data_IF_537706322334
#
_entry.id   IF_537706322334
#
_cell.length_a   1.000
_cell.length_b   1.000
_cell.length_c   1.000
_cell.angle_alpha   90.00
_cell.angle_beta   90.00
_cell.angle_gamma   90.00
#
_symmetry.space_group_name_H-M   'P 1'
#
loop_
_entity.id
_entity.type
_entity.pdbx_description
1 polymer ?
#
# COMPACT_ATOMS: atom_id res chain seq x y z
N UNK A 1 18.96 -36.12 39.84
CA UNK A 1 17.81 -35.91 39.28
C UNK A 1 16.89 -34.78 39.65
N UNK A 2 17.25 -34.40 41.22
CA UNK A 2 16.03 -33.33 41.29
C UNK A 2 16.61 -32.19 41.00
N UNK A 3 18.36 -32.24 41.19
CA UNK A 3 19.10 -30.95 40.80
C UNK A 3 19.01 -30.43 39.25
N UNK A 4 19.20 -31.16 38.53
CA UNK A 4 18.50 -31.20 37.10
C UNK A 4 17.15 -31.10 36.63
N UNK A 5 16.35 -31.35 37.62
CA UNK A 5 14.60 -30.94 37.63
C UNK A 5 14.33 -29.28 37.55
N UNK A 6 15.29 -29.11 38.84
CA UNK A 6 15.44 -27.59 39.00
C UNK A 6 16.39 -26.57 38.27
N UNK A 7 17.12 -27.25 37.55
CA UNK A 7 17.65 -26.11 36.30
C UNK A 7 17.17 -26.44 35.31
N UNK A 8 16.30 -27.27 34.60
CA UNK A 8 15.26 -27.76 33.84
C UNK A 8 13.71 -26.31 34.07
N UNK A 9 13.32 -26.50 35.16
CA UNK A 9 12.61 -25.33 35.50
C UNK A 9 13.31 -23.65 35.65
N UNK A 10 14.05 -23.51 36.20
CA UNK A 10 14.54 -22.26 35.82
C UNK A 10 14.81 -21.79 34.41
N UNK A 11 15.11 -22.51 33.69
CA UNK A 11 15.38 -22.25 32.38
C UNK A 11 13.75 -22.46 31.35
N UNK A 12 13.07 -23.42 31.73
CA UNK A 12 11.18 -23.05 31.19
C UNK A 12 11.17 -21.75 31.94
N UNK A 13 10.88 -20.81 32.67
CA UNK A 13 10.79 -20.20 33.40
C UNK A 13 11.02 -18.70 32.56
N UNK A 14 12.20 -19.08 32.53
CA UNK A 14 13.18 -17.74 31.63
C UNK A 14 13.01 -17.97 29.83
N UNK A 15 12.28 -19.36 29.63
CA UNK A 15 12.33 -19.03 28.11
C UNK A 15 10.29 -18.28 28.30
N UNK A 16 9.54 -19.06 29.12
CA UNK A 16 8.26 -18.43 29.40
C UNK A 16 8.32 -16.81 29.67
N UNK A 17 9.46 -16.20 30.41
CA UNK A 17 9.60 -14.33 30.42
C UNK A 17 10.18 -13.99 28.37
N UNK A 18 10.78 -14.48 28.20
CA UNK A 18 11.17 -14.14 26.87
C UNK A 18 10.22 -14.48 25.66
N UNK A 19 9.26 -15.18 26.15
CA UNK A 19 7.83 -15.52 24.89
C UNK A 19 7.16 -14.53 25.46
N UNK A 20 6.67 -14.17 26.25
CA UNK A 20 6.03 -13.27 27.16
C UNK A 20 6.30 -11.49 26.12
N UNK A 21 7.61 -11.24 26.69
CA UNK A 21 8.21 -10.40 25.41
C UNK A 21 7.92 -10.22 24.01
N UNK A 22 7.95 -11.30 23.91
CA UNK A 22 7.96 -11.49 22.07
C UNK A 22 5.93 -10.88 21.82
N UNK A 23 5.62 -12.16 22.66
CA UNK A 23 4.10 -11.76 22.91
C UNK A 23 3.61 -10.03 22.97
N UNK A 24 4.41 -9.48 23.72
CA UNK A 24 3.91 -7.78 23.90
C UNK A 24 4.08 -6.94 22.70
N UNK A 25 5.52 -7.24 22.12
CA UNK A 25 6.17 -6.81 20.87
C UNK A 25 5.14 -7.06 19.66
N UNK A 26 4.96 -8.17 19.60
CA UNK A 26 3.16 -8.56 18.95
C UNK A 26 2.67 -7.82 19.11
N UNK A 27 2.18 -8.06 19.77
CA UNK A 27 0.79 -6.85 19.86
C UNK A 27 0.50 -5.31 20.28
N UNK A 28 2.03 -4.99 20.94
CA UNK A 28 1.77 -3.73 20.90
C UNK A 28 2.75 -2.94 19.75
N UNK A 29 3.53 -3.63 19.39
CA UNK A 29 4.14 -3.26 18.04
C UNK A 29 3.57 -3.49 17.04
N UNK A 30 3.87 -4.31 16.02
CA UNK A 30 3.79 -5.08 15.16
C UNK A 30 2.30 -4.90 14.92
N UNK A 31 0.96 -5.40 15.58
CA UNK A 31 -0.16 -5.68 15.09
C UNK A 31 -0.55 -4.09 15.02
N UNK A 32 -0.58 -3.07 15.62
CA UNK A 32 0.15 -1.58 16.03
C UNK A 32 -0.04 -1.19 14.60
N UNK A 33 1.39 -1.24 14.43
CA UNK A 33 1.89 -0.64 12.79
C UNK A 33 0.90 -0.93 11.92
N UNK A 34 0.62 -2.76 11.41
CA UNK A 34 -0.28 -3.21 10.74
C UNK A 34 -1.67 -3.11 10.56
N UNK A 35 -2.34 -2.21 11.60
CA UNK A 35 -3.34 -2.41 11.81
C UNK A 35 -4.55 -3.47 11.85
N UNK A 36 -3.71 -4.61 12.72
CA UNK A 36 -4.49 -6.00 12.94
C UNK A 36 -4.72 -5.77 14.38
N UNK A 37 -5.77 -6.32 14.94
CA UNK A 37 -6.22 -7.23 16.55
C UNK A 37 -5.29 -7.95 16.78
N UNK A 38 -5.20 -7.71 18.60
CA UNK A 38 -4.02 -8.54 19.40
C UNK A 38 -4.60 -9.86 19.12
N UNK A 39 -4.13 -11.25 19.29
CA UNK A 39 -4.23 -12.48 19.64
C UNK A 39 -5.06 -12.47 20.96
N UNK A 40 -5.94 -13.10 21.22
CA UNK A 40 -6.85 -13.27 22.34
C UNK A 40 -6.01 -14.30 23.09
N UNK A 41 -5.42 -13.78 24.65
CA UNK A 41 -4.68 -14.30 25.73
C UNK A 41 -5.25 -15.83 25.90
N UNK A 42 -6.52 -15.94 25.91
CA UNK A 42 -7.16 -17.02 25.60
C UNK A 42 -6.85 -18.08 24.72
N UNK A 43 -6.70 -17.65 23.87
CA UNK A 43 -5.71 -18.56 22.28
C UNK A 43 -4.76 -18.77 22.80
N UNK A 44 -3.69 -17.95 23.26
CA UNK A 44 -2.66 -17.94 23.68
C UNK A 44 -2.41 -18.94 24.74
N UNK A 45 -2.95 -19.16 25.73
CA UNK A 45 -3.17 -19.70 26.64
C UNK A 45 -4.09 -20.88 26.80
N UNK A 46 -4.92 -21.25 25.84
CA UNK A 46 -5.73 -22.39 25.76
C UNK A 46 -5.04 -24.05 25.61
N UNK A 47 -5.30 -24.26 27.02
CA UNK A 47 -4.61 -25.26 27.55
C UNK A 47 -4.99 -26.61 26.42
N UNK A 48 -3.74 -27.56 26.85
CA UNK A 48 -4.05 -28.82 25.79
C UNK A 48 -5.50 -29.65 26.42
N UNK A 49 -6.66 -29.28 26.25
CA UNK A 49 -7.88 -30.54 26.21
C UNK A 49 -7.97 -31.93 26.09
N UNK A 50 -8.09 -32.24 26.59
CA UNK A 50 -7.86 -33.97 26.26
C UNK A 50 -7.26 -34.75 26.98
N UNK A 51 -7.59 -35.96 27.08
CA UNK A 51 -6.46 -37.85 27.37
C UNK A 51 -5.61 -36.92 29.00
N UNK A 52 -5.68 -37.64 29.48
CA UNK A 52 -4.96 -37.48 31.09
C UNK A 52 -3.45 -38.20 30.74
N UNK A 53 -2.88 -36.95 29.69
CA UNK A 53 -1.37 -37.15 29.11
C UNK A 53 -0.39 -37.91 30.38
N UNK A 54 -0.88 -37.01 31.23
CA UNK A 54 0.34 -37.37 32.68
C UNK A 54 0.05 -38.97 32.89
N UNK A 55 -0.64 -39.54 32.98
CA UNK A 55 -1.66 -40.84 34.13
C UNK A 55 -0.15 -41.78 34.71
N UNK A 56 0.54 -41.94 33.14
CA UNK A 56 1.49 -43.04 33.45
C UNK A 56 2.75 -42.65 34.21
N UNK A 57 2.54 -41.35 34.62
CA UNK A 57 3.61 -40.41 35.11
C UNK A 57 3.36 -40.40 36.85
N UNK A 58 2.23 -40.98 37.24
CA UNK A 58 1.73 -40.82 38.81
C UNK A 58 2.38 -41.17 39.75
N UNK A 59 2.72 -42.97 39.36
CA UNK A 59 3.42 -43.77 40.36
C UNK A 59 4.95 -43.90 40.40
N UNK A 60 5.67 -42.43 39.69
CA UNK A 60 7.06 -42.22 39.44
C UNK A 60 7.20 -41.30 40.96
N UNK A 61 8.71 -42.13 41.17
CA UNK A 61 9.27 -41.00 42.25
C UNK A 61 8.99 -39.67 41.66
N UNK A 62 9.11 -38.74 42.58
CA UNK A 62 8.61 -37.35 42.49
C UNK A 62 7.92 -36.65 41.34
N UNK A 63 6.57 -37.78 41.10
CA UNK A 63 5.62 -37.21 40.21
C UNK A 63 5.18 -36.60 40.05
N UNK A 64 4.94 -35.46 40.83
CA UNK A 64 4.60 -34.28 41.05
C UNK A 64 5.23 -32.79 40.29
N UNK A 65 6.43 -33.04 40.23
CA UNK A 65 7.71 -32.37 39.77
C UNK A 65 7.71 -32.71 38.21
N UNK A 66 7.85 -33.61 38.16
CA UNK A 66 7.73 -34.42 36.92
C UNK A 66 6.84 -34.15 35.86
N UNK A 67 5.53 -34.16 35.93
CA UNK A 67 4.17 -33.84 35.58
C UNK A 67 4.11 -32.01 35.53
N UNK A 68 4.46 -31.29 36.67
CA UNK A 68 4.66 -30.22 36.72
C UNK A 68 5.59 -29.43 35.23
N UNK A 69 6.58 -29.73 35.45
CA UNK A 69 7.44 -29.79 34.79
C UNK A 69 7.00 -29.94 33.26
N UNK A 70 6.68 -31.12 32.80
CA UNK A 70 6.02 -31.58 31.40
C UNK A 70 4.92 -30.96 30.89
N UNK A 71 3.68 -30.20 31.97
CA UNK A 71 2.34 -29.39 31.59
C UNK A 71 3.16 -27.88 31.42
N UNK A 72 4.25 -26.99 31.57
CA UNK A 72 4.70 -26.24 31.81
C UNK A 72 5.14 -26.30 30.45
N UNK A 73 6.35 -27.40 29.81
CA UNK A 73 6.53 -27.55 28.53
C UNK A 73 5.92 -27.69 27.46
N UNK A 74 4.75 -28.32 27.65
CA UNK A 74 3.77 -28.63 26.86
C UNK A 74 3.11 -27.68 26.68
N UNK A 75 2.88 -26.38 27.60
CA UNK A 75 1.84 -24.92 27.48
C UNK A 75 3.09 -23.78 26.55
N UNK A 76 4.37 -23.91 27.61
CA UNK A 76 5.37 -23.29 26.29
C UNK A 76 5.76 -23.25 25.24
N UNK A 77 5.14 -24.55 24.47
CA UNK A 77 5.57 -25.07 23.25
C UNK A 77 4.39 -25.13 22.13
N UNK A 78 2.87 -25.15 23.24
CA UNK A 78 1.78 -24.45 22.57
C UNK A 78 1.66 -23.29 22.05
N UNK A 79 2.40 -22.29 23.23
CA UNK A 79 2.06 -20.65 23.21
C UNK A 79 3.53 -20.13 21.95
N UNK A 80 4.77 -21.09 21.91
CA UNK A 80 5.41 -20.59 20.90
C UNK A 80 5.20 -21.00 19.53
N UNK A 81 4.54 -21.86 19.53
CA UNK A 81 3.68 -22.08 17.75
C UNK A 81 2.62 -21.25 17.58
N UNK A 82 1.97 -20.69 18.74
CA UNK A 82 1.06 -20.03 18.51
C UNK A 82 1.88 -18.22 17.83
N UNK A 83 2.80 -18.10 18.21
CA UNK A 83 3.30 -17.03 18.13
C UNK A 83 4.52 -17.03 16.73
N UNK A 84 4.67 -18.12 16.93
CA UNK A 84 5.10 -18.77 15.35
C UNK A 84 4.47 -17.86 14.52
N UNK A 85 3.23 -18.66 14.21
CA UNK A 85 1.99 -18.28 13.30
C UNK A 85 1.64 -17.06 13.23
N UNK A 86 1.42 -16.20 14.49
CA UNK A 86 1.39 -14.88 14.40
C UNK A 86 2.73 -14.22 13.39
N UNK A 87 3.93 -14.51 13.91
CA UNK A 87 5.04 -14.22 12.97
C UNK A 87 4.65 -14.42 11.26
N UNK A 88 4.23 -15.40 10.82
CA UNK A 88 3.70 -15.76 9.73
C UNK A 88 2.81 -14.74 8.61
N UNK A 89 1.93 -14.39 9.89
CA UNK A 89 0.76 -13.11 9.58
C UNK A 89 1.32 -11.80 9.40
N UNK A 90 2.11 -11.54 10.21
CA UNK A 90 2.56 -10.21 10.67
C UNK A 90 3.58 -9.74 9.19
N UNK A 91 4.31 -11.13 8.85
CA UNK A 91 5.31 -11.37 7.54
C UNK A 91 4.19 -10.82 6.28
N UNK A 92 3.00 -11.69 6.10
CA UNK A 92 1.99 -11.29 5.10
C UNK A 92 1.71 -10.01 4.96
N UNK A 93 1.10 -9.40 6.31
CA UNK A 93 0.76 -8.05 6.43
C UNK A 93 1.67 -6.89 6.03
N UNK A 94 3.12 -7.34 5.99
CA UNK A 94 4.14 -6.03 6.03
C UNK A 94 4.42 -6.42 4.78
N UNK A 95 4.35 -7.39 3.88
CA UNK A 95 4.52 -7.34 2.36
C UNK A 95 3.50 -6.85 1.81
N UNK A 96 2.19 -7.26 2.25
CA UNK A 96 1.07 -6.38 1.02
C UNK A 96 1.25 -4.68 1.85
N UNK A 97 1.57 -4.06 3.00
CA UNK A 97 1.88 -2.70 2.99
C UNK A 97 2.63 -2.24 2.80
N UNK A 98 4.17 -2.59 1.76
CA UNK A 98 4.69 -2.44 0.89
C UNK A 98 4.55 -2.32 -0.65
N UNK A 99 3.56 -3.35 -0.65
CA UNK A 99 3.07 -3.45 -2.43
C UNK A 99 1.67 -2.49 -2.61
N UNK A 100 1.62 -1.93 -1.37
CA UNK A 100 0.37 -0.94 -1.05
C UNK A 100 0.87 0.50 -1.13
N UNK A 101 1.76 0.42 -0.63
CA UNK A 101 2.46 2.33 -0.65
C UNK A 101 3.27 1.77 -2.08
N UNK A 102 3.76 0.74 -2.54
CA UNK A 102 4.22 0.85 -3.83
C UNK A 102 3.54 1.03 -5.08
N UNK A 103 2.21 0.66 -5.12
CA UNK A 103 0.82 0.99 -5.87
C UNK A 103 0.31 2.46 -5.74
N UNK A 104 0.36 2.90 -4.66
CA UNK A 104 -0.43 4.01 -4.48
C UNK A 104 0.48 4.95 -5.59
N UNK A 105 -0.32 6.13 -5.66
CA UNK A 105 0.23 6.81 -7.13
C UNK A 105 0.74 7.94 -6.71
N UNK A 106 1.84 8.22 -6.04
CA UNK A 106 2.87 9.35 -5.46
C UNK A 106 3.24 10.44 -6.33
N UNK A 107 3.66 9.90 -7.26
CA UNK A 107 4.35 11.02 -8.13
C UNK A 107 3.97 11.78 -8.93
N UNK A 108 4.53 12.75 -10.52
CA UNK A 108 3.91 13.49 -10.95
C UNK A 108 3.87 12.55 -12.68
N UNK A 109 2.47 12.62 -12.94
CA UNK A 109 2.73 11.95 -14.24
C UNK A 109 3.87 12.63 -15.46
N UNK A 110 4.23 13.76 -14.90
CA UNK A 110 5.81 14.36 -15.83
C UNK A 110 6.52 15.20 -15.06
N UNK A 111 7.37 15.05 -15.55
CA UNK A 111 8.56 15.89 -14.75
C UNK A 111 8.30 17.69 -14.85
N UNK A 112 8.39 18.13 -13.59
CA UNK A 112 8.45 19.41 -13.75
C UNK A 112 10.11 20.02 -14.03
N UNK A 113 10.84 19.40 -14.19
CA UNK A 113 12.30 19.94 -14.00
C UNK A 113 12.66 20.30 -15.52
N UNK A 114 11.69 19.77 -16.17
CA UNK A 114 11.98 20.01 -17.89
C UNK A 114 11.70 21.45 -17.93
N UNK A 115 11.99 22.57 -18.12
CA UNK A 115 11.57 24.09 -18.24
C UNK A 115 10.49 24.27 -19.63
N UNK A 116 9.90 23.41 -20.55
CA UNK A 116 9.09 23.18 -21.03
C UNK A 116 7.72 22.74 -20.54
N UNK A 117 7.72 22.10 -19.31
CA UNK A 117 6.81 21.56 -18.51
C UNK A 117 6.52 22.01 -17.83
N UNK A 118 4.85 22.51 -17.77
CA UNK A 118 4.47 23.21 -16.42
C UNK A 118 2.98 22.72 -15.83
N UNK A 119 2.32 22.79 -14.88
CA UNK A 119 1.37 23.22 -14.44
C UNK A 119 0.03 23.47 -15.15
N UNK A 120 -1.07 23.58 -15.46
CA UNK A 120 -1.92 24.25 -16.24
C UNK A 120 -3.44 24.13 -15.68
N UNK A 121 -3.62 23.33 -14.80
CA UNK A 121 -5.18 22.88 -14.70
C UNK A 121 -5.07 22.52 -13.46
N UNK A 122 -5.99 22.57 -12.42
CA UNK A 122 -6.64 21.74 -11.46
C UNK A 122 -7.45 20.77 -11.50
N UNK A 123 -7.87 19.89 -10.66
CA UNK A 123 -9.16 19.69 -10.68
C UNK A 123 -10.47 20.25 -9.85
N UNK A 124 -11.48 20.19 -10.54
CA UNK A 124 -12.36 20.82 -9.89
C UNK A 124 -13.51 21.49 -10.81
N UNK A 125 -14.82 21.60 -10.52
CA UNK A 125 -15.73 22.29 -11.55
C UNK A 125 -15.40 23.39 -11.84
N UNK A 126 -15.58 24.04 -12.96
CA UNK A 126 -15.34 25.41 -13.80
C UNK A 126 -15.47 25.38 -15.10
N UNK A 127 -15.59 26.44 -16.00
CA UNK A 127 -16.34 26.91 -17.08
C UNK A 127 -15.28 25.51 -18.11
N UNK A 128 -16.47 25.04 -18.72
CA UNK A 128 -15.45 24.23 -19.45
C UNK A 128 -14.95 25.03 -21.13
N UNK A 129 -13.87 25.34 -21.55
CA UNK A 129 -13.03 26.10 -22.48
C UNK A 129 -14.02 25.96 -23.90
N UNK A 130 -14.61 24.65 -24.07
CA UNK A 130 -15.41 24.57 -25.43
C UNK A 130 -16.68 24.89 -25.22
N UNK A 131 -17.29 24.13 -24.45
CA UNK A 131 -19.15 24.01 -24.01
C UNK A 131 -19.48 24.99 -23.44
N UNK A 132 -18.79 26.18 -22.77
CA UNK A 132 -19.18 27.52 -22.06
C UNK A 132 -20.43 27.22 -20.54
N UNK A 133 -19.95 25.59 -20.39
CA UNK A 133 -21.05 25.54 -19.02
C UNK A 133 -19.86 24.67 -18.02
N UNK A 134 -20.60 24.52 -16.60
CA UNK A 134 -20.00 24.50 -15.26
C UNK A 134 -19.78 23.05 -15.75
N UNK A 135 -18.39 22.05 -15.72
CA UNK A 135 -18.09 20.97 -15.72
C UNK A 135 -17.02 20.59 -14.81
N UNK A 136 -17.11 19.27 -14.20
CA UNK A 136 -16.28 18.75 -13.16
C UNK A 136 -15.28 18.42 -14.18
N UNK A 137 -14.20 19.35 -14.35
CA UNK A 137 -12.51 18.39 -14.52
C UNK A 137 -11.86 17.27 -13.46
N UNK A 138 -11.97 16.22 -14.23
CA UNK A 138 -11.94 14.69 -13.28
C UNK A 138 -10.51 14.76 -12.73
N UNK A 139 -9.14 15.57 -13.14
CA UNK A 139 -8.01 15.30 -13.40
C UNK A 139 -7.64 16.66 -13.38
N UNK A 140 -6.31 16.50 -13.29
CA UNK A 140 -5.07 17.70 -13.70
C UNK A 140 -4.15 17.59 -14.74
N UNK A 141 -4.09 18.71 -15.46
CA UNK A 141 -3.70 18.97 -16.17
C UNK A 141 -1.66 19.01 -16.22
N UNK A 142 -0.91 18.57 -17.31
CA UNK A 142 0.22 19.69 -17.24
C UNK A 142 0.51 19.88 -18.82
N UNK A 143 0.47 20.91 -19.16
CA UNK A 143 1.16 21.26 -20.37
C UNK A 143 2.73 21.29 -20.45
N UNK A 144 3.29 20.92 -21.51
CA UNK A 144 4.40 20.48 -22.46
C UNK A 144 4.71 20.48 -24.03
N UNK A 145 5.88 20.17 -24.33
CA UNK A 145 6.11 19.81 -25.45
C UNK A 145 5.46 18.50 -26.03
N UNK A 146 5.14 18.08 -27.56
CA UNK A 146 4.67 17.19 -27.67
C UNK A 146 5.96 16.37 -28.00
N UNK A 147 5.68 15.06 -27.53
CA UNK A 147 6.49 13.72 -26.90
C UNK A 147 7.42 13.89 -25.59
N UNK A 148 7.35 14.77 -24.70
CA UNK A 148 7.34 14.51 -23.46
C UNK A 148 7.19 13.44 -22.68
N UNK A 149 8.09 12.61 -22.02
CA UNK A 149 7.91 11.64 -21.26
C UNK A 149 7.17 11.86 -20.22
N UNK A 150 5.54 10.51 -20.40
CA UNK A 150 4.72 10.51 -19.13
C UNK A 150 4.93 8.94 -18.51
N UNK A 151 4.95 9.02 -17.06
CA UNK A 151 5.14 8.29 -16.19
C UNK A 151 4.10 7.76 -15.55
N UNK A 152 4.30 5.87 -15.33
CA UNK A 152 3.08 6.03 -14.60
C UNK A 152 3.35 6.05 -13.11
N UNK A 153 2.61 6.77 -12.00
CA UNK A 153 2.94 6.93 -11.05
C UNK A 153 2.33 6.00 -9.84
N UNK A 154 2.17 5.13 -9.84
CA UNK A 154 2.30 3.97 -9.37
C UNK A 154 2.67 2.28 -10.16
N UNK A 155 3.27 1.31 -9.41
CA UNK A 155 2.90 0.19 -9.74
C UNK A 155 1.54 -0.40 -9.70
N UNK A 156 1.62 -0.94 -11.44
CA UNK A 156 0.38 -1.47 -11.42
C UNK A 156 0.48 -2.36 -12.66
N UNK A 157 -0.72 -3.16 -13.35
CA UNK A 157 -1.13 -3.49 -14.74
C UNK A 157 -2.08 -2.53 -15.47
N UNK A 158 -1.63 -1.82 -17.03
CA UNK A 158 -2.65 -1.46 -17.67
C UNK A 158 -3.47 -2.00 -18.10
N UNK A 159 -4.95 -1.87 -17.93
CA UNK A 159 -6.10 -2.07 -18.13
C UNK A 159 -6.52 -1.89 -19.63
N UNK A 160 -6.03 -0.97 -20.35
CA UNK A 160 -5.87 -0.64 -21.68
C UNK A 160 -5.09 0.41 -22.00
N UNK A 161 -4.38 0.63 -23.74
CA UNK A 161 -3.78 1.75 -24.64
C UNK A 161 -4.49 1.84 -25.42
N UNK A 162 -5.12 2.39 -25.50
CA UNK A 162 -6.22 3.01 -26.68
C UNK A 162 -6.84 4.35 -26.76
N UNK A 163 -7.44 4.78 -28.01
CA UNK A 163 -8.19 5.86 -28.50
C UNK A 163 -9.78 5.63 -27.99
N UNK A 164 -9.85 6.41 -27.19
CA UNK A 164 -11.33 6.68 -26.24
C UNK A 164 -11.68 8.15 -27.08
N UNK A 165 -12.92 8.63 -27.12
CA UNK A 165 -13.65 9.33 -27.40
C UNK A 165 -13.58 10.54 -26.37
N UNK A 166 -13.17 11.43 -26.67
CA UNK A 166 -12.57 12.96 -25.77
C UNK A 166 -11.34 13.00 -25.33
N UNK A 167 -11.16 11.84 -24.82
CA UNK A 167 -9.33 11.25 -24.34
C UNK A 167 -8.45 11.22 -25.00
N UNK A 168 -8.75 11.33 -26.58
CA UNK A 168 -7.59 10.50 -27.25
C UNK A 168 -7.01 9.57 -27.34
N UNK A 169 -5.67 9.64 -27.30
CA UNK A 169 -5.06 7.99 -27.10
C UNK A 169 -4.61 7.96 -25.40
N UNK A 170 -5.44 7.55 -24.73
CA UNK A 170 -5.22 7.25 -23.62
C UNK A 170 -4.43 5.95 -23.00
N UNK A 171 -4.40 5.73 -21.67
CA UNK A 171 -3.70 4.51 -20.85
C UNK A 171 -4.68 4.59 -19.66
N UNK A 172 -5.13 3.19 -19.08
CA UNK A 172 -5.25 3.44 -17.47
C UNK A 172 -4.81 2.36 -17.02
N UNK A 173 -4.52 2.92 -16.05
CA UNK A 173 -3.66 1.87 -15.48
C UNK A 173 -4.43 1.13 -13.98
N UNK A 174 -4.35 0.37 -13.03
CA UNK A 174 -5.42 -0.61 -12.53
C UNK A 174 -3.66 -0.59 -11.49
N UNK A 175 -3.60 0.20 -10.24
CA UNK A 175 -2.88 -0.69 -9.33
C UNK A 175 -3.22 -1.23 -7.92
N UNK A 176 -4.23 -1.71 -8.32
CA UNK A 176 -4.65 -2.42 -7.10
C UNK A 176 -5.27 -1.38 -5.83
N UNK A 177 -5.75 -2.30 -4.73
CA UNK A 177 -5.77 -1.25 -3.66
C UNK A 177 -7.04 -0.16 -3.80
N UNK A 178 -7.81 -0.63 -4.83
CA UNK A 178 -8.84 0.03 -5.38
C UNK A 178 -8.29 1.43 -5.92
N UNK A 179 -7.17 1.64 -6.49
CA UNK A 179 -6.85 2.78 -7.15
C UNK A 179 -6.62 2.73 -8.57
N UNK A 180 -7.11 3.74 -9.55
CA UNK A 180 -6.86 3.67 -10.76
C UNK A 180 -6.32 5.28 -11.58
N UNK A 181 -5.30 5.09 -12.27
CA UNK A 181 -4.96 6.19 -12.81
C UNK A 181 -4.92 6.10 -14.47
N UNK A 182 -5.57 7.62 -15.36
CA UNK A 182 -6.08 7.85 -16.27
C UNK A 182 -5.27 8.70 -16.72
N UNK A 183 -4.42 8.82 -18.13
CA UNK A 183 -3.05 9.29 -18.53
C UNK A 183 -3.91 10.04 -20.53
N UNK A 184 -4.57 11.31 -20.40
CA UNK A 184 -4.74 10.92 -21.84
C UNK A 184 -4.27 12.12 -22.94
N UNK A 185 -4.77 12.02 -24.12
CA UNK A 185 -4.17 13.29 -25.13
C UNK A 185 -2.86 13.02 -25.61
N UNK A 186 -2.15 11.69 -25.55
CA UNK A 186 -1.21 10.82 -25.49
C UNK A 186 -1.01 11.48 -27.19
N UNK A 187 0.18 11.23 -27.95
CA UNK A 187 0.63 11.46 -29.08
C UNK A 187 1.15 10.00 -29.13
N UNK A 188 1.68 9.02 -28.02
CA UNK A 188 1.62 7.58 -28.56
C UNK A 188 1.94 6.93 -27.16
N UNK A 189 1.74 5.82 -27.24
CA UNK A 189 1.79 4.23 -26.09
C UNK A 189 3.19 3.93 -26.11
N UNK A 190 3.84 4.04 -25.10
CA UNK A 190 4.92 3.21 -24.52
C UNK A 190 4.26 1.53 -24.03
N UNK A 191 3.43 1.56 -23.81
CA UNK A 191 2.79 0.13 -22.92
C UNK A 191 1.64 -0.26 -23.87
N UNK A 192 1.09 -1.64 -23.59
CA UNK A 192 0.35 -2.41 -23.95
C UNK A 192 -1.17 -3.06 -23.12
N UNK A 193 -2.38 -3.27 -23.56
CA UNK A 193 -3.09 -3.92 -22.21
C UNK A 193 -2.48 -5.07 -21.86
N UNK A 194 -2.46 -5.19 -20.43
CA UNK A 194 -2.02 -6.69 -19.67
C UNK A 194 -0.65 -6.25 -19.01
N UNK A 195 0.34 -5.12 -19.70
CA UNK A 195 1.29 -5.26 -19.59
C UNK A 195 1.39 -4.75 -17.85
N UNK A 196 2.54 -5.46 -16.63
CA UNK A 196 2.76 -4.84 -15.83
C UNK A 196 3.68 -3.61 -15.92
N UNK A 197 3.80 -2.67 -15.23
CA UNK A 197 4.47 -1.72 -14.89
C UNK A 197 4.71 -0.81 -13.41
N UNK A 198 5.76 -0.41 -13.21
CA UNK A 198 6.36 -0.38 -12.20
C UNK A 198 5.82 1.64 -12.62
N UNK A 199 6.35 1.92 -10.61
CA UNK A 199 6.13 3.60 -10.73
C UNK A 199 7.74 4.19 -11.20
N UNK A 200 7.18 4.81 -12.04
CA UNK A 200 8.31 6.09 -12.79
C UNK A 200 8.70 5.13 -13.62
N UNK A 201 8.22 4.19 -14.60
CA UNK A 201 8.11 3.55 -16.01
C UNK A 201 7.41 4.49 -17.04
N UNK A 202 8.02 4.59 -18.34
CA UNK A 202 7.25 5.43 -19.28
C UNK A 202 6.62 4.50 -20.09
N UNK A 203 5.37 4.78 -19.79
CA UNK A 203 4.02 4.59 -20.10
C UNK A 203 3.69 5.27 -21.69
N UNK A 204 3.99 6.19 -21.80
CA UNK A 204 3.85 6.96 -23.33
C UNK A 204 4.57 8.75 -23.80
N UNK A 205 3.93 9.50 -24.17
CA UNK A 205 4.39 10.35 -24.43
C UNK A 205 3.17 11.54 -24.82
N UNK A 206 3.53 12.77 -23.85
CA UNK A 206 2.52 13.75 -24.18
C UNK A 206 2.08 14.33 -25.82
N UNK A 207 1.05 14.57 -26.13
CA UNK A 207 0.33 15.21 -27.26
C UNK A 207 -0.39 15.58 -26.92
N UNK A 208 -1.42 15.72 -28.49
CA UNK A 208 -2.65 16.60 -28.35
C UNK A 208 -4.07 16.09 -29.00
N UNK A 209 -3.74 14.62 -28.62
CA UNK A 209 -5.10 13.85 -29.59
C UNK A 209 -6.45 14.27 -28.39
N UNK A 210 -7.48 13.44 -29.28
CA UNK A 210 -8.65 13.83 -28.57
C UNK A 210 -9.63 15.31 -28.60
N UNK A 211 -10.15 15.88 -27.45
CA UNK A 211 -10.67 16.59 -26.93
C UNK A 211 -9.65 17.46 -26.59
N UNK A 212 -8.70 18.54 -27.18
CA UNK A 212 -7.29 19.40 -26.37
C UNK A 212 -7.67 20.74 -27.39
N UNK A 213 -6.88 21.52 -26.57
CA UNK A 213 -6.55 22.51 -27.33
C UNK A 213 -5.35 23.65 -27.39
N UNK A 214 -4.32 22.60 -26.74
CA UNK A 214 -2.65 22.24 -26.63
C UNK A 214 -2.30 21.14 -26.58
N UNK A 215 -0.93 21.29 -26.85
CA UNK A 215 -0.38 20.18 -26.28
C UNK A 215 -0.14 19.98 -24.21
N UNK A 216 -0.66 18.62 -23.84
CA UNK A 216 -1.01 18.34 -22.40
C UNK A 216 -1.16 17.09 -21.86
N UNK A 217 -0.82 16.49 -20.91
CA UNK A 217 -1.19 15.08 -20.46
C UNK A 217 -2.46 15.88 -18.94
N UNK A 218 -3.67 15.24 -19.59
CA UNK A 218 -5.06 15.58 -18.98
C UNK A 218 -4.43 13.92 -17.70
N UNK A 219 -4.58 13.53 -16.58
CA UNK A 219 -4.20 13.05 -15.52
C UNK A 219 -5.19 12.97 -14.48
N UNK A 220 -5.91 11.79 -14.55
CA UNK A 220 -6.78 11.25 -13.47
C UNK A 220 -6.51 10.25 -12.37
N UNK A 221 -6.87 10.28 -11.07
CA UNK A 221 -6.56 9.31 -9.65
C UNK A 221 -8.08 9.25 -9.72
N UNK A 222 -8.04 7.75 -9.33
CA UNK A 222 -9.46 7.06 -9.26
C UNK A 222 -9.02 6.61 -8.07
N UNK A 223 -10.18 6.53 -7.01
CA UNK A 223 -10.34 5.56 -5.70
C UNK A 223 -11.39 4.98 -5.30
N UNK A 224 -11.70 3.65 -5.71
CA UNK A 224 -12.96 3.24 -5.33
C UNK A 224 -13.61 3.42 -6.85
N UNK A 225 -13.55 4.06 -8.03
CA UNK A 225 -14.27 4.31 -9.24
C UNK A 225 -14.52 5.90 -9.28
N UNK A 226 -13.97 6.42 -8.16
CA UNK A 226 -14.55 7.53 -7.95
C UNK A 226 -13.06 8.45 -8.11
N UNK A 227 -13.22 9.87 -9.04
CA UNK A 227 -12.24 10.97 -9.48
C UNK A 227 -11.91 11.25 -8.04
N UNK A 228 -11.09 11.77 -7.79
CA UNK A 228 -10.43 12.11 -6.73
C UNK A 228 -9.11 13.78 -6.88
N UNK A 229 -9.17 14.49 -6.36
CA UNK A 229 -7.90 15.64 -6.67
C UNK A 229 -6.39 15.32 -6.29
N UNK A 230 -5.63 14.69 -7.58
CA UNK A 230 -4.62 14.33 -8.06
C UNK A 230 -3.42 14.88 -7.20
N UNK A 231 -3.66 15.92 -6.72
CA UNK A 231 -2.58 16.81 -5.72
C UNK A 231 -2.70 16.22 -4.21
N UNK A 232 -3.56 15.44 -3.81
CA UNK A 232 -2.92 14.92 -2.83
C UNK A 232 -2.21 13.36 -2.23
N UNK A 233 -1.74 13.51 -4.11
CA UNK A 233 -0.51 12.09 -4.17
C UNK A 233 0.18 12.66 -4.28
N UNK A 234 1.38 13.41 -4.57
CA UNK A 234 2.57 14.10 -5.14
C UNK A 234 3.35 14.07 -3.97
N UNK A 235 3.05 13.11 -2.83
CA UNK A 235 4.24 13.39 -1.71
C UNK A 235 5.61 12.43 -1.84
N UNK A 236 5.87 11.78 -2.96
CA UNK A 236 6.94 11.19 -2.67
C UNK A 236 8.00 12.07 -4.10
N UNK A 237 7.65 13.52 -4.58
CA UNK A 237 8.14 13.35 -6.25
C UNK A 237 8.48 15.23 -5.84
N UNK A 238 7.55 15.90 -4.93
CA UNK A 238 7.39 17.18 -4.19
C UNK A 238 8.14 17.34 -2.90
N UNK A 239 9.52 18.46 -2.41
CA UNK A 239 9.42 19.29 -1.50
C UNK A 239 8.48 19.73 -0.92
N UNK A 240 8.87 20.54 0.29
CA UNK A 240 7.12 20.89 0.92
C UNK A 240 6.75 22.08 0.23
N UNK A 241 8.15 22.64 -0.34
CA UNK A 241 8.15 24.01 -0.47
C UNK A 241 7.61 24.11 -2.07
N UNK A 242 8.16 22.84 -2.87
CA UNK A 242 7.65 22.56 -4.35
C UNK A 242 5.76 22.27 -4.26
N UNK A 243 5.53 21.67 -2.92
CA UNK A 243 4.41 21.15 -2.90
C UNK A 243 3.19 22.53 -2.78
N UNK A 244 3.62 23.66 -1.46
CA UNK A 244 3.00 24.63 -1.51
C UNK A 244 2.86 25.78 -2.69
N UNK A 245 3.75 25.39 -3.59
CA UNK A 245 3.29 26.16 -5.10
C UNK A 245 2.77 25.95 -5.45
N UNK A 246 2.59 24.73 -5.91
CA UNK A 246 1.95 23.54 -6.91
C UNK A 246 0.10 23.89 -6.52
N UNK A 247 -0.06 23.77 -4.82
CA UNK A 247 -1.21 24.07 -4.32
C UNK A 247 -1.88 25.27 -4.76
N UNK A 248 -0.75 26.62 -3.88
CA UNK A 248 -1.06 27.41 -4.67
C UNK A 248 -1.11 28.20 -6.19
N UNK A 249 -0.80 27.69 -7.00
CA UNK A 249 -0.47 27.25 -8.06
C UNK A 249 -2.16 26.84 -8.93
N UNK A 250 -2.35 25.89 -7.97
CA UNK A 250 -3.99 25.26 -8.66
C UNK A 250 -5.05 25.84 -8.03
N UNK A 251 -4.97 26.81 -6.78
CA UNK A 251 -6.02 27.38 -6.47
C UNK A 251 -6.09 28.60 -7.26
N UNK A 252 -5.25 28.89 -7.89
CA UNK A 252 -5.34 30.63 -8.59
C UNK A 252 -5.74 30.20 -10.06
N UNK A 253 -5.68 28.78 -10.74
CA UNK A 253 -5.53 28.66 -12.00
C UNK A 253 -6.89 27.89 -12.19
N UNK A 254 -7.85 28.68 -12.77
CA UNK A 254 -9.26 28.44 -13.31
C UNK A 254 -9.33 27.95 -14.74
N UNK A 255 -8.63 27.91 -15.68
CA UNK A 255 -8.40 27.88 -17.51
C UNK A 255 -8.30 26.13 -17.04
N UNK A 256 -9.00 25.71 -18.47
CA UNK A 256 -8.64 24.10 -18.61
C UNK A 256 -8.32 24.15 -19.60
N UNK A 257 -7.64 23.22 -20.61
CA UNK A 257 -7.15 23.13 -21.42
C UNK A 257 -7.74 22.21 -22.43
N UNK A 258 -8.72 21.16 -22.13
CA UNK A 258 -9.71 20.36 -22.37
C UNK A 258 -11.50 20.79 -22.11
#
# INVERSE_FOLDING_TARGET
>A
ILAQYHILNNELERMDEVLKNLETRDDNIYRVIFESEPIDASIRRAGSGGVNRYESLKDMDNAELIINTSKKLDELSKALYIQSKSYDEIETLAKNKIEMLASIPAILPVSLKDPSTRFSSSYGYRMHPIYKTVKLHAGMDFSGAVGTPIYATGNGKVVYAEMHQGYGKCVLIDHGFNYQTLYAHMSAYNVKAGQKVKRGDIIGYMGNTGMSTGPHIHYEVKKNGIPVDPINYYFNDLTADEYDKLVTEANNNGQTMD
#
